data_IF_022186684399
#
_entry.id   IF_022186684399
#
_cell.length_a   1.000
_cell.length_b   1.000
_cell.length_c   1.000
_cell.angle_alpha   90.00
_cell.angle_beta   90.00
_cell.angle_gamma   90.00
#
_symmetry.space_group_name_H-M   'P 1'
#
loop_
_entity.id
_entity.type
_entity.pdbx_description
1 polymer ?
#
# COMPACT_ATOMS: atom_id res chain seq x y z
N UNK A 1 -7.53 -8.95 -13.14
CA UNK A 1 -8.63 -7.80 -13.20
C UNK A 1 -9.19 -7.59 -12.16
N UNK A 2 -9.49 -5.91 -12.02
CA UNK A 2 -10.12 -6.06 -10.50
C UNK A 2 -11.25 -6.44 -10.62
N UNK A 3 -11.90 -6.72 -9.61
CA UNK A 3 -13.43 -7.19 -9.19
C UNK A 3 -14.36 -6.30 -9.26
N UNK A 4 -15.22 -6.63 -9.52
CA UNK A 4 -16.33 -5.63 -9.77
C UNK A 4 -17.00 -5.24 -8.84
N UNK A 5 -16.67 -5.40 -7.65
CA UNK A 5 -17.23 -4.40 -6.27
C UNK A 5 -16.24 -3.37 -5.82
N UNK A 6 -14.55 -3.58 -6.32
CA UNK A 6 -13.81 -2.74 -6.29
C UNK A 6 -13.70 -2.01 -6.79
N UNK A 7 -14.32 -2.15 -8.40
CA UNK A 7 -14.20 -1.26 -9.66
C UNK A 7 -15.52 -0.05 -9.54
N UNK A 8 -16.58 -0.43 -8.86
CA UNK A 8 -17.47 0.74 -8.57
C UNK A 8 -17.00 1.99 -7.52
N UNK A 9 -16.24 1.29 -6.70
CA UNK A 9 -15.25 2.46 -5.61
C UNK A 9 -13.78 2.65 -6.23
N UNK A 10 -13.62 2.39 -7.11
CA UNK A 10 -12.63 2.98 -8.28
C UNK A 10 -12.67 3.96 -9.52
N UNK A 11 -13.78 3.75 -9.92
CA UNK A 11 -14.50 4.14 -10.98
C UNK A 11 -14.38 5.81 -10.76
N UNK A 12 -14.74 6.46 -9.51
CA UNK A 12 -14.26 8.07 -9.41
C UNK A 12 -13.57 8.96 -9.42
N UNK A 13 -12.45 7.91 -9.40
CA UNK A 13 -10.94 8.22 -9.22
C UNK A 13 -10.09 7.75 -10.35
N UNK A 14 -10.56 7.25 -11.42
CA UNK A 14 -9.72 6.38 -12.55
C UNK A 14 -9.21 7.34 -13.16
N UNK A 15 -9.87 8.76 -13.58
CA UNK A 15 -8.83 10.04 -14.30
C UNK A 15 -7.54 10.78 -13.27
N UNK A 16 -7.49 10.38 -12.29
CA UNK A 16 -6.36 11.05 -11.58
C UNK A 16 -5.50 10.33 -11.41
N UNK A 17 -5.53 9.30 -11.73
CA UNK A 17 -4.39 7.78 -11.92
C UNK A 17 -4.13 7.37 -10.47
N UNK A 18 -3.04 6.38 -10.65
CA UNK A 18 -2.98 5.46 -9.24
C UNK A 18 -0.93 5.74 -9.23
N UNK A 19 -0.65 5.13 -8.02
CA UNK A 19 1.00 5.34 -7.93
C UNK A 19 1.07 3.84 -7.49
N UNK A 20 2.03 3.11 -7.87
CA UNK A 20 2.03 1.80 -7.80
C UNK A 20 3.37 1.58 -7.47
N UNK A 21 3.82 0.97 -5.97
CA UNK A 21 5.48 0.93 -5.49
C UNK A 21 4.92 0.03 -5.14
N UNK A 22 6.88 -0.74 -3.99
CA UNK A 22 6.80 -1.42 -3.22
C UNK A 22 6.77 -1.07 -1.87
N UNK A 23 5.78 -2.52 -1.42
CA UNK A 23 5.99 -2.06 0.03
C UNK A 23 7.02 -2.38 0.83
N UNK A 24 7.02 -1.14 2.30
CA UNK A 24 8.18 -1.57 3.05
C UNK A 24 8.11 -2.57 4.00
N UNK A 25 7.20 -3.05 4.43
CA UNK A 25 7.15 -4.03 5.55
C UNK A 25 7.32 -5.63 4.91
N UNK A 26 6.39 -5.81 3.79
CA UNK A 26 5.56 -7.17 2.92
C UNK A 26 6.11 -7.14 1.53
N UNK A 27 6.43 -8.13 1.17
CA UNK A 27 6.94 -8.79 -0.21
C UNK A 27 5.46 -8.50 -1.49
N UNK A 28 5.00 -7.31 -1.36
CA UNK A 28 4.04 -6.87 -2.39
C UNK A 28 3.67 -5.42 -3.22
N UNK A 29 3.07 -5.18 -3.49
CA UNK A 29 2.61 -3.87 -3.74
C UNK A 29 1.58 -3.24 -3.45
N UNK A 30 1.78 -1.67 -3.06
CA UNK A 30 0.92 -0.58 -3.04
C UNK A 30 0.34 0.20 -4.21
N UNK A 31 -0.86 0.24 -4.32
CA UNK A 31 -1.19 0.89 -5.09
C UNK A 31 -2.48 2.17 -4.66
N UNK A 32 -1.69 3.04 -4.50
CA UNK A 32 -2.39 4.04 -4.13
C UNK A 32 -3.33 5.28 -5.33
N UNK A 33 -4.56 5.53 -4.76
CA UNK A 33 -5.50 6.44 -5.33
C UNK A 33 -3.81 7.77 -5.23
N UNK A 34 -4.01 8.91 -6.36
CA UNK A 34 -3.23 9.75 -6.41
C UNK A 34 -3.25 10.68 -5.71
N UNK A 35 -4.65 11.13 -4.90
CA UNK A 35 -5.10 11.99 -3.67
C UNK A 35 -4.14 11.67 -2.41
N UNK A 36 -4.28 10.17 -2.48
CA UNK A 36 -3.78 9.65 -1.36
C UNK A 36 -2.33 9.71 -1.13
N UNK A 37 -2.04 9.46 -2.40
CA UNK A 37 -0.09 9.59 -2.49
C UNK A 37 0.39 10.99 -2.19
N UNK A 38 -0.57 11.86 -2.98
CA UNK A 38 -0.11 13.57 -2.42
C UNK A 38 -0.28 14.14 -0.94
N UNK A 39 -1.39 13.37 -0.50
CA UNK A 39 -1.08 13.19 1.00
C UNK A 39 -0.05 12.86 2.07
N UNK A 40 0.35 11.67 1.27
CA UNK A 40 1.12 11.11 2.14
C UNK A 40 2.67 11.79 2.01
N UNK A 41 3.29 12.32 0.28
CA UNK A 41 4.17 13.22 0.13
C UNK A 41 4.17 14.13 0.76
N UNK A 42 3.01 14.66 1.29
CA UNK A 42 2.94 16.02 1.65
C UNK A 42 3.90 15.60 3.61
N UNK A 43 3.46 14.99 3.86
CA UNK A 43 4.10 14.05 5.02
C UNK A 43 5.87 13.95 5.57
N UNK A 44 6.43 13.54 4.21
CA UNK A 44 7.20 12.78 3.70
C UNK A 44 7.77 14.54 3.60
N UNK A 45 7.51 15.24 2.77
CA UNK A 45 8.09 16.66 2.98
C UNK A 45 8.22 17.51 3.91
N UNK A 46 8.09 17.15 5.18
CA UNK A 46 8.50 17.72 6.31
C UNK A 46 9.37 17.04 6.75
N UNK A 47 9.85 16.13 6.44
CA UNK A 47 11.02 15.46 7.14
C UNK A 47 12.36 16.29 6.63
N UNK A 48 13.49 16.90 7.51
CA UNK A 48 14.53 17.75 7.62
C UNK A 48 15.40 16.40 6.95
N UNK A 49 15.58 17.48 5.42
CA UNK A 49 16.94 16.74 4.52
C UNK A 49 18.19 16.60 4.92
N UNK A 50 18.81 17.22 5.79
CA UNK A 50 19.93 17.54 6.47
C UNK A 50 20.53 16.25 7.22
N UNK A 51 19.18 15.66 7.76
CA UNK A 51 18.92 14.61 8.37
C UNK A 51 19.54 12.75 6.59
N UNK A 52 20.74 12.29 6.97
CA UNK A 52 21.15 11.76 6.31
C UNK A 52 20.22 10.60 6.39
N UNK A 53 19.88 9.92 7.35
CA UNK A 53 18.56 8.47 7.84
C UNK A 53 17.48 9.22 6.88
N UNK A 54 16.75 10.49 6.89
CA UNK A 54 15.43 11.07 6.45
C UNK A 54 15.42 11.05 4.50
N UNK A 55 17.00 11.15 4.36
CA UNK A 55 16.92 11.28 2.98
C UNK A 55 16.98 9.52 1.99
N UNK A 56 17.51 8.92 3.11
CA UNK A 56 18.10 7.40 2.68
C UNK A 56 16.51 6.86 3.17
N UNK A 57 15.88 7.26 4.06
CA UNK A 57 14.41 6.89 3.93
C UNK A 57 13.36 7.17 2.84
N UNK A 58 13.41 8.15 2.74
CA UNK A 58 12.55 8.99 1.54
C UNK A 58 12.98 8.45 0.23
N UNK A 59 14.68 8.27 -0.26
CA UNK A 59 14.96 7.52 -1.86
C UNK A 59 14.62 5.74 -1.71
N UNK A 60 14.52 5.71 -0.15
CA UNK A 60 14.06 4.07 -0.24
C UNK A 60 12.45 3.69 -0.37
N UNK A 61 11.90 4.57 -0.38
CA UNK A 61 10.06 4.92 0.36
C UNK A 61 9.87 5.09 -1.54
N UNK A 62 10.20 6.40 -1.93
CA UNK A 62 9.81 5.95 -3.05
C UNK A 62 10.52 5.51 -4.15
N UNK A 63 11.30 4.35 -4.07
CA UNK A 63 11.73 3.86 -5.03
C UNK A 63 11.43 2.83 -5.56
N UNK A 64 11.03 2.89 -7.01
CA UNK A 64 10.30 2.29 -7.85
C UNK A 64 8.74 2.62 -7.86
N UNK A 65 8.64 3.77 -7.30
CA UNK A 65 7.27 3.98 -7.05
C UNK A 65 6.92 4.40 -8.85
N UNK A 66 5.71 4.30 -9.60
CA UNK A 66 5.28 4.60 -10.77
C UNK A 66 4.25 4.95 -10.88
N UNK A 67 3.77 6.04 -11.57
CA UNK A 67 2.30 6.20 -12.03
C UNK A 67 1.75 5.27 -12.75
N UNK A 68 0.47 4.96 -12.88
CA UNK A 68 0.33 4.32 -13.36
C UNK A 68 -1.91 4.45 -13.55
N UNK A 69 -1.97 3.83 -14.61
CA UNK A 69 -3.41 4.08 -15.13
C UNK A 69 -4.24 2.51 -15.15
N UNK A 70 -5.58 2.66 -14.72
CA UNK A 70 -6.90 1.68 -14.57
C UNK A 70 -7.52 2.20 -16.05
N UNK A 71 -7.01 1.20 -16.56
CA UNK A 71 -8.16 1.36 -17.97
C UNK A 71 -9.70 1.04 -17.70
N UNK A 72 -10.63 1.52 -18.33
CA UNK A 72 -12.20 1.69 -18.55
C UNK A 72 -12.70 -0.24 -17.94
N UNK A 73 -11.92 -0.75 -17.97
CA UNK A 73 -12.16 -2.34 -18.03
C UNK A 73 -11.86 -3.19 -16.57
N UNK A 74 -10.97 -2.18 -15.60
CA UNK A 74 -10.67 -2.14 -14.30
C UNK A 74 -9.55 -2.88 -14.61
N UNK A 75 -8.50 -3.09 -15.75
CA UNK A 75 -6.94 -3.60 -16.03
C UNK A 75 -6.02 -2.57 -15.76
N UNK A 76 -5.31 -3.06 -15.39
CA UNK A 76 -3.70 -2.15 -14.71
C UNK A 76 -2.82 -3.35 -14.89
N UNK A 77 -1.94 -2.64 -15.85
CA UNK A 77 -0.39 -3.21 -16.02
C UNK A 77 0.73 -2.99 -15.09
N UNK A 78 0.88 -3.92 -14.43
CA UNK A 78 2.44 -3.69 -13.55
C UNK A 78 3.62 -4.11 -14.01
N UNK A 79 4.59 -2.99 -13.74
CA UNK A 79 5.96 -3.07 -14.43
C UNK A 79 6.48 -4.52 -14.02
N UNK A 80 7.40 -4.66 -14.91
CA UNK A 80 7.96 -6.36 -14.93
C UNK A 80 9.09 -6.10 -13.37
N UNK A 81 10.16 -5.15 -13.22
CA UNK A 81 10.31 -4.83 -12.27
C UNK A 81 9.35 -5.03 -10.56
N UNK A 82 8.31 -4.37 -10.39
CA UNK A 82 7.46 -4.93 -9.14
C UNK A 82 6.83 -6.14 -9.70
N UNK A 83 6.74 -6.46 -10.43
CA UNK A 83 6.15 -8.22 -10.69
C UNK A 83 7.38 -8.84 -9.97
N UNK A 84 8.15 -8.90 -10.57
CA UNK A 84 9.87 -9.50 -9.86
C UNK A 84 9.80 -9.16 -8.29
N UNK A 85 9.61 -7.84 -8.02
CA UNK A 85 9.70 -7.81 -6.11
C UNK A 85 8.57 -8.20 -5.68
N UNK A 86 7.35 -8.00 -5.94
CA UNK A 86 6.18 -9.25 -5.18
C UNK A 86 6.24 -10.14 -5.62
N UNK A 87 7.25 -11.58 -5.93
CA UNK A 87 7.18 -12.60 -6.83
C UNK A 87 5.81 -13.05 -7.36
N UNK A 88 5.07 -11.93 -7.43
CA UNK A 88 3.46 -12.75 -8.37
C UNK A 88 4.09 -13.10 -9.29
N UNK A 89 3.21 -14.63 -9.44
CA UNK A 89 4.06 -15.57 -10.31
C UNK A 89 2.49 -15.80 -11.47
N UNK A 90 1.19 -16.18 -10.71
CA UNK A 90 -0.20 -16.82 -11.06
C UNK A 90 -1.08 -15.88 -10.26
N UNK A 91 -1.70 -16.63 -9.54
CA UNK A 91 -2.42 -15.99 -8.63
C UNK A 91 -2.30 -14.91 -7.55
N UNK A 92 -3.29 -13.69 -7.76
CA UNK A 92 -3.11 -12.27 -7.38
C UNK A 92 -4.07 -11.87 -6.28
N UNK A 93 -3.70 -11.41 -5.18
CA UNK A 93 -4.80 -11.00 -4.09
C UNK A 93 -4.86 -9.67 -4.48
N UNK A 94 -5.37 -9.09 -4.04
CA UNK A 94 -5.86 -7.57 -3.97
C UNK A 94 -7.05 -7.10 -2.47
N UNK A 95 -6.06 -6.68 -1.52
CA UNK A 95 -6.10 -6.40 -0.27
C UNK A 95 -6.51 -5.22 0.07
N UNK A 96 -7.83 -4.80 0.72
CA UNK A 96 -8.05 -3.20 1.05
C UNK A 96 -6.97 -3.15 2.02
N UNK A 97 -6.18 -1.60 1.93
CA UNK A 97 -5.49 -1.61 3.63
C UNK A 97 -5.83 -0.19 3.29
N UNK A 98 -6.82 0.50 4.30
CA UNK A 98 -7.63 1.56 4.43
C UNK A 98 -7.89 1.96 3.72
N UNK A 99 -6.21 3.23 2.96
CA UNK A 99 -7.27 3.71 2.21
C UNK A 99 -6.23 3.19 0.74
N UNK A 100 -5.66 2.20 0.76
CA UNK A 100 -4.94 2.04 -0.73
C UNK A 100 -5.45 0.19 -0.81
N UNK A 101 -4.69 -0.17 -1.93
CA UNK A 101 -4.97 -1.47 -2.36
C UNK A 101 -3.68 -2.22 -2.41
N UNK A 102 -3.31 -3.36 -1.93
CA UNK A 102 -2.41 -4.29 -1.74
C UNK A 102 -2.45 -5.04 -2.63
N UNK A 103 -1.59 -5.52 -3.55
CA UNK A 103 -1.47 -6.52 -4.44
C UNK A 103 -0.29 -7.18 -4.23
N UNK A 104 -0.58 -8.78 -3.80
CA UNK A 104 -0.09 -9.77 -3.47
C UNK A 104 -0.12 -11.06 -4.20
N UNK A 105 1.13 -11.44 -4.44
CA UNK A 105 1.02 -13.12 -4.91
C UNK A 105 0.83 -14.01 -3.66
N UNK A 106 -0.73 -15.11 -3.89
CA UNK A 106 -1.75 -15.51 -3.38
C UNK A 106 -1.09 -15.92 -2.18
N UNK A 107 -0.10 -16.56 -2.13
CA UNK A 107 0.68 -17.59 -1.34
C UNK A 107 1.41 -17.01 -0.03
N UNK A 108 1.77 -15.41 -0.41
CA UNK A 108 2.78 -14.67 0.20
C UNK A 108 1.90 -13.88 1.19
N UNK A 109 0.25 -13.47 0.46
CA UNK A 109 -0.30 -13.13 1.10
C UNK A 109 -1.33 -14.42 2.65
N UNK A 110 -1.34 -15.18 2.18
CA UNK A 110 -2.02 -16.26 3.29
C UNK A 110 -1.00 -16.53 3.92
N UNK A 111 0.46 -16.69 3.89
CA UNK A 111 1.53 -16.69 4.44
C UNK A 111 1.45 -15.28 5.50
N UNK A 112 1.33 -13.85 5.30
CA UNK A 112 1.58 -13.19 6.28
C UNK A 112 0.31 -12.82 7.03
N UNK A 113 -1.10 -13.42 6.61
CA UNK A 113 -2.36 -13.36 7.74
C UNK A 113 -2.15 -14.29 8.73
N UNK A 114 -1.21 -15.56 8.13
CA UNK A 114 -1.08 -16.81 9.48
C UNK A 114 -0.30 -16.24 10.50
N UNK A 115 0.72 -15.14 10.02
CA UNK A 115 1.78 -15.07 10.68
C UNK A 115 1.54 -13.92 11.68
N UNK A 116 0.81 -13.05 11.09
CA UNK A 116 -0.27 -12.21 11.79
C UNK A 116 -1.23 -12.88 12.90
N UNK A 117 -1.98 -13.90 12.58
CA UNK A 117 -2.57 -14.30 13.41
C UNK A 117 -2.44 -15.30 14.57
N UNK A 118 -1.17 -15.57 14.62
CA UNK A 118 -0.19 -16.19 16.06
C UNK A 118 0.17 -15.20 16.84
N UNK A 119 -0.31 -13.70 16.77
CA UNK A 119 -0.35 -12.70 18.16
C UNK A 119 -1.49 -11.72 17.63
N UNK A 120 -2.51 -12.10 16.81
CA UNK A 120 -3.28 -11.29 16.85
C UNK A 120 -4.37 -10.44 17.65
N UNK A 121 -4.65 -11.23 19.18
CA UNK A 121 -4.97 -10.53 20.42
C UNK A 121 -4.18 -9.66 21.14
N UNK A 122 -2.81 -10.32 21.10
CA UNK A 122 -2.28 -9.12 22.08
C UNK A 122 -2.18 -7.41 21.05
N UNK A 123 -1.18 -8.18 19.75
CA UNK A 123 -1.47 -6.70 18.94
C UNK A 123 -2.64 -5.97 18.99
N UNK A 124 -3.53 -6.68 18.75
CA UNK A 124 -5.31 -5.64 18.44
C UNK A 124 -4.84 -5.21 20.40
N UNK A 125 -4.92 -5.84 21.41
CA UNK A 125 -5.12 -4.96 22.80
C UNK A 125 -3.41 -4.06 22.79
N UNK A 126 -2.56 -3.99 22.04
CA UNK A 126 -1.37 -3.25 21.76
C UNK A 126 -2.13 -1.55 21.39
N UNK A 127 -2.45 -2.01 20.46
CA UNK A 127 -2.87 -1.16 19.08
C UNK A 127 -4.13 -0.63 19.49
N UNK A 128 -5.11 -1.26 20.07
CA UNK A 128 -6.34 -0.17 20.74
C UNK A 128 -6.62 -0.19 21.85
N UNK A 129 -5.72 -1.36 23.04
CA UNK A 129 -5.95 -1.11 24.09
C UNK A 129 -5.65 -0.32 24.94
N UNK A 130 -4.97 0.73 24.22
CA UNK A 130 -4.23 2.00 24.92
C UNK A 130 -5.59 3.69 24.37
N UNK A 131 -6.08 2.90 25.91
CA UNK A 131 -7.36 4.20 26.18
C UNK A 131 -6.56 5.64 26.47
N UNK A 132 -6.45 5.88 24.98
CA UNK A 132 -5.91 7.76 25.34
C UNK A 132 -6.60 8.70 25.69
N UNK A 133 -7.15 8.35 26.90
CA UNK A 133 -7.95 9.36 27.86
C UNK A 133 -7.29 10.14 28.02
N UNK A 134 -6.70 11.23 27.58
CA UNK A 134 -5.85 11.99 27.27
C UNK A 134 -5.52 13.20 25.94
N UNK A 135 -6.63 13.95 25.75
CA UNK A 135 -6.41 15.41 26.12
C UNK A 135 -7.71 15.99 25.87
N UNK A 136 -8.59 16.35 26.43
CA UNK A 136 -9.98 17.66 26.73
C UNK A 136 -9.04 18.60 27.21
N UNK A 137 -7.81 19.66 26.65
CA UNK A 137 -7.96 21.08 26.52
C UNK A 137 -7.71 21.94 25.45
#
# INVERSE_FOLDING_TARGET
MIPAGMKKQLMPILDDGFVLRRSVFQTCLELYPMAEWQLLMQKMNKLNRFKKKNNDFIRRFSAGARIVEVDGNGRLLIPKDLTVFANISKDIVLSPSINIIEIWDKALYEQSIDDAALDFADLAEEVMGQDDDGDVS
#
